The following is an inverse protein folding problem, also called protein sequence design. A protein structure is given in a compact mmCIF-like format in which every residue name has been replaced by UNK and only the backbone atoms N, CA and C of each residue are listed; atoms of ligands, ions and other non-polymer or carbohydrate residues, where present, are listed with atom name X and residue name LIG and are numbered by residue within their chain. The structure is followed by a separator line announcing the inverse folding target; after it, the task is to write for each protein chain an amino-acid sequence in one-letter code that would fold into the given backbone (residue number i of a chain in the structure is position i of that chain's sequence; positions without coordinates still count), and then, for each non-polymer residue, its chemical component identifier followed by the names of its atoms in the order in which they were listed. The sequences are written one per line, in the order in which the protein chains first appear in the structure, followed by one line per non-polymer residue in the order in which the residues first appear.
data_IF_500647488939
#
_entry.id   IF_500647488939
#
_cell.length_a   1.000
_cell.length_b   1.000
_cell.length_c   1.000
_cell.angle_alpha   90.00
_cell.angle_beta   90.00
_cell.angle_gamma   90.00
#
_symmetry.space_group_name_H-M   'P 1'
#
loop_
_entity.id
_entity.type
_entity.pdbx_description
1 polymer ?
#
# COMPACT_ATOMS: atom_id res chain seq x y z
N UNK A 1 15.66 -6.01 6.59
CA UNK A 1 13.83 -6.77 6.04
C UNK A 1 12.79 -5.62 6.18
N UNK A 2 12.65 -4.87 7.67
CA UNK A 2 12.11 -3.32 7.31
C UNK A 2 12.22 -2.38 6.26
N UNK A 3 13.01 -1.71 5.76
CA UNK A 3 13.98 -1.43 4.73
C UNK A 3 13.19 -2.06 3.20
N UNK A 4 13.17 -3.44 3.03
CA UNK A 4 12.65 -4.00 2.32
C UNK A 4 11.49 -4.07 2.21
N UNK A 5 10.45 -4.03 3.29
CA UNK A 5 9.23 -4.26 2.86
C UNK A 5 8.41 -2.75 2.94
N UNK A 6 9.60 -1.82 3.35
CA UNK A 6 8.67 0.13 3.18
C UNK A 6 9.31 0.08 1.93
N UNK A 7 9.98 -0.30 1.03
CA UNK A 7 10.21 -0.21 -0.46
C UNK A 7 9.57 -1.51 -1.01
N UNK A 8 8.94 -2.58 -0.78
CA UNK A 8 8.30 -3.47 -1.83
C UNK A 8 7.13 -2.50 -2.09
N UNK A 9 6.52 -1.37 -1.91
CA UNK A 9 5.10 -1.19 -1.91
C UNK A 9 5.51 -0.11 -3.57
N UNK A 10 5.27 -0.23 -4.33
CA UNK A 10 5.25 0.79 -5.93
C UNK A 10 3.68 1.92 -5.94
N UNK A 11 3.59 2.28 -4.27
CA UNK A 11 3.35 3.80 -3.62
C UNK A 11 3.69 5.27 -4.52
N UNK A 12 3.48 4.81 -6.06
CA UNK A 12 3.42 6.27 -6.81
C UNK A 12 2.28 6.19 -7.83
N UNK A 13 2.23 7.31 -8.06
CA UNK A 13 0.92 7.92 -9.61
C UNK A 13 1.37 6.95 -10.51
N UNK A 14 2.14 6.41 -11.11
CA UNK A 14 2.40 5.95 -12.35
C UNK A 14 1.65 4.41 -11.94
N UNK A 15 1.76 3.80 -10.69
CA UNK A 15 1.17 2.75 -10.44
C UNK A 15 -0.29 2.79 -10.35
N UNK A 16 -0.70 3.80 -9.34
CA UNK A 16 -2.28 4.15 -9.45
C UNK A 16 -2.69 4.64 -11.35
N UNK A 17 -2.00 4.76 -12.14
CA UNK A 17 -2.22 5.10 -13.18
C UNK A 17 -2.36 3.80 -13.88
N UNK A 18 -1.81 2.84 -14.21
CA UNK A 18 -1.59 1.15 -14.58
C UNK A 18 -2.54 0.44 -13.69
N UNK A 19 -3.26 0.86 -12.52
CA UNK A 19 -4.28 0.47 -12.11
C UNK A 19 -5.65 0.39 -12.68
N UNK A 20 -5.68 2.25 -12.15
CA UNK A 20 -6.94 2.45 -12.38
C UNK A 20 -7.19 2.58 -13.99
N UNK A 21 -6.22 2.74 -15.03
CA UNK A 21 -6.24 2.89 -16.26
C UNK A 21 -6.17 1.17 -16.79
N UNK A 22 -5.98 0.15 -16.30
CA UNK A 22 -5.90 -1.15 -16.67
C UNK A 22 -7.58 -1.47 -16.14
N UNK A 23 -8.22 -0.86 -15.35
CA UNK A 23 -9.69 -1.19 -14.77
C UNK A 23 -10.48 0.24 -15.22
N UNK A 24 -9.85 0.65 -15.74
CA UNK A 24 -11.07 1.88 -16.78
C UNK A 24 -11.25 1.44 -18.20
N UNK A 25 -10.33 0.09 -18.41
CA UNK A 25 -10.45 -0.45 -19.77
C UNK A 25 -11.68 -1.57 -19.80
N UNK A 26 -12.16 -1.71 -18.38
CA UNK A 26 -12.50 -3.21 -17.63
C UNK A 26 -14.22 -2.52 -17.74
N UNK A 27 -14.26 -1.39 -17.23
CA UNK A 27 -15.45 -0.86 -16.54
C UNK A 27 -15.44 0.75 -16.85
N UNK A 28 -15.47 1.49 -18.04
CA UNK A 28 -15.09 2.45 -18.08
C UNK A 28 -16.37 3.34 -17.57
N UNK A 29 -17.72 3.08 -17.58
CA UNK A 29 -18.96 3.67 -16.86
C UNK A 29 -18.43 4.26 -15.20
N UNK A 30 -17.49 3.13 -14.90
CA UNK A 30 -17.49 3.78 -13.20
C UNK A 30 -15.75 4.52 -13.03
N UNK A 31 -15.12 4.85 -13.96
CA UNK A 31 -14.18 5.68 -13.93
C UNK A 31 -13.98 6.84 -12.79
N UNK A 32 -14.83 7.63 -13.64
CA UNK A 32 -15.39 8.94 -12.83
C UNK A 32 -15.47 8.70 -10.75
N UNK A 33 -16.19 7.68 -10.52
CA UNK A 33 -15.68 7.35 -9.17
C UNK A 33 -14.15 6.91 -8.55
N UNK A 34 -14.19 6.14 -9.32
CA UNK A 34 -12.87 6.00 -8.98
C UNK A 34 -11.36 6.64 -9.03
N UNK A 35 -11.61 7.00 -10.20
CA UNK A 35 -10.55 8.88 -9.93
C UNK A 35 -10.63 9.43 -9.03
N UNK A 36 -12.04 9.85 -8.23
CA UNK A 36 -12.14 10.77 -7.26
C UNK A 36 -11.60 10.26 -6.19
N UNK A 37 -11.35 8.91 -5.87
CA UNK A 37 -10.65 8.24 -4.71
C UNK A 37 -9.49 8.20 -4.91
N UNK A 38 -9.11 7.88 -5.64
CA UNK A 38 -7.33 7.97 -6.26
C UNK A 38 -6.31 8.31 -5.33
N UNK A 39 -6.43 9.47 -5.20
CA UNK A 39 -5.26 10.01 -4.74
C UNK A 39 -5.47 9.92 -2.33
N UNK A 40 -6.75 9.57 -2.41
CA UNK A 40 -6.81 8.87 -1.35
C UNK A 40 -6.12 7.37 -1.28
N UNK A 41 -6.40 6.58 -1.77
CA UNK A 41 -5.74 5.42 -2.42
C UNK A 41 -4.65 5.32 -2.41
N UNK A 42 -3.94 6.67 -3.27
CA UNK A 42 -2.02 6.33 -3.04
C UNK A 42 -1.62 6.85 -1.57
N UNK A 43 -2.42 7.49 -0.88
CA UNK A 43 -2.41 8.09 0.36
C UNK A 43 -2.31 6.46 1.55
N UNK A 44 -3.25 6.09 0.99
CA UNK A 44 -3.38 4.56 1.89
C UNK A 44 -1.87 3.85 1.80
N UNK A 45 -1.87 3.72 0.34
CA UNK A 45 -0.61 2.26 -0.12
C UNK A 45 0.42 3.05 0.03
N UNK A 46 0.66 4.33 0.44
CA UNK A 46 2.04 4.93 1.05
C UNK A 46 2.11 4.50 2.78
N UNK A 47 1.12 4.67 3.48
CA UNK A 47 1.01 4.14 4.51
C UNK A 47 1.07 3.18 4.56
N UNK A 48 0.49 2.13 4.30
CA UNK A 48 0.21 1.01 4.14
C UNK A 48 1.50 -0.31 4.36
N UNK A 49 2.37 0.62 3.22
CA UNK A 49 4.02 -0.25 3.18
C UNK A 49 4.62 0.34 4.68
N UNK A 50 5.32 1.35 5.76
CA UNK A 50 5.49 0.98 6.90
C UNK A 50 4.62 0.16 7.83
N UNK A 51 3.59 0.26 7.99
CA UNK A 51 2.91 -0.09 8.48
C UNK A 51 3.30 -2.04 8.50
N UNK A 52 3.42 -2.54 7.34
CA UNK A 52 3.55 -4.01 7.06
C UNK A 52 5.03 -3.72 7.40
N UNK A 53 6.22 -2.87 6.90
CA UNK A 53 7.47 -3.29 7.83
C UNK A 53 7.45 -2.96 9.16
N UNK A 54 7.10 -2.40 9.78
CA UNK A 54 6.65 -2.44 11.33
C UNK A 54 6.25 -3.80 11.94
N UNK A 55 4.93 -4.67 11.50
CA UNK A 55 5.04 -6.14 11.56
C UNK A 55 5.65 -6.64 11.49
N UNK A 56 6.58 -6.81 10.03
CA UNK A 56 7.60 -7.63 9.95
C UNK A 56 9.19 -7.59 10.26
N UNK A 57 8.85 -6.01 11.05
CA UNK A 57 10.00 -6.05 12.02
C UNK A 57 9.97 -6.36 13.87
N UNK A 58 8.74 -6.17 13.94
CA UNK A 58 8.23 -7.03 15.18
C UNK A 58 8.38 -8.10 15.30
N UNK A 59 8.22 -8.95 14.19
CA UNK A 59 8.24 -10.62 13.61
C UNK A 59 9.38 -11.36 13.62
N UNK A 60 10.81 -10.07 13.14
CA UNK A 60 11.83 -10.38 13.05
C UNK A 60 13.28 -9.86 14.00
N UNK A 61 12.78 -9.12 14.94
CA UNK A 61 13.32 -8.78 15.92
C UNK A 61 13.57 -9.89 17.32
N UNK A 62 12.32 -10.79 17.29
CA UNK A 62 12.52 -11.09 18.56
C UNK A 62 12.14 -11.00 19.97
N UNK A 63 11.41 -10.36 19.86
CA UNK A 63 10.95 -9.39 20.87
C UNK A 63 9.42 -8.94 21.04
N UNK A 64 8.78 -9.86 21.26
CA UNK A 64 7.43 -10.44 22.48
C UNK A 64 6.90 -8.89 22.87
N UNK A 65 6.60 -7.78 22.24
CA UNK A 65 6.15 -6.68 22.94
C UNK A 65 4.87 -6.72 23.35
N UNK A 66 4.17 -7.94 22.83
CA UNK A 66 2.61 -8.37 23.03
C UNK A 66 2.64 -9.72 23.88
N UNK A 67 3.68 -10.27 24.01
CA UNK A 67 4.17 -11.75 25.18
C UNK A 67 4.88 -11.27 26.24
N UNK A 68 4.58 -10.21 27.19
CA UNK A 68 5.71 -9.80 28.12
C UNK A 68 6.07 -10.79 29.49
N UNK A 69 6.92 -12.12 28.73
CA UNK A 69 7.77 -12.21 29.37
C UNK A 69 9.13 -12.33 29.02
#
# INVERSE_FOLDING_TARGET
MIAAYALCGFAHVASLAIVDGGTAALVPHRTKDRTAVGLRALAAATLACPMTAAVAGTCYTGSTVLFGR
#
